data_IF_198176794422
#
_entry.id   IF_198176794422
#
_cell.length_a   1.000
_cell.length_b   1.000
_cell.length_c   1.000
_cell.angle_alpha   90.00
_cell.angle_beta   90.00
_cell.angle_gamma   90.00
#
_symmetry.space_group_name_H-M   'P 1'
#
loop_
_entity.id
_entity.type
_entity.pdbx_description
1 polymer ?
#
# COMPACT_ATOMS: atom_id res chain seq x y z
N UNK A 1 13.90 -15.68 -22.02
CA UNK A 1 15.15 -14.56 -22.43
C UNK A 1 15.91 -14.58 -21.51
N UNK A 2 17.40 -14.51 -21.24
CA UNK A 2 18.21 -14.67 -20.52
C UNK A 2 18.51 -12.99 -20.73
N UNK A 3 19.03 -12.25 -19.43
CA UNK A 3 19.66 -11.07 -19.51
C UNK A 3 20.86 -10.78 -18.93
N UNK A 4 21.05 -10.05 -19.34
CA UNK A 4 22.62 -9.61 -18.89
C UNK A 4 22.97 -9.15 -17.41
N UNK A 5 24.16 -9.68 -17.01
CA UNK A 5 24.42 -9.41 -15.53
C UNK A 5 24.27 -8.27 -15.20
N UNK A 6 24.04 -7.11 -15.60
CA UNK A 6 23.90 -5.83 -15.40
C UNK A 6 22.66 -4.74 -15.18
N UNK A 7 21.83 -5.85 -16.23
CA UNK A 7 20.56 -5.88 -16.28
C UNK A 7 19.82 -6.24 -14.98
N UNK A 8 19.89 -7.58 -14.88
CA UNK A 8 19.85 -8.23 -13.51
C UNK A 8 19.87 -7.49 -12.30
N UNK A 9 20.96 -6.78 -12.24
CA UNK A 9 21.03 -5.54 -11.22
C UNK A 9 20.23 -4.35 -10.80
N UNK A 10 19.90 -4.01 -12.36
CA UNK A 10 18.69 -3.29 -12.55
C UNK A 10 17.24 -3.47 -12.27
N UNK A 11 17.24 -4.80 -11.98
CA UNK A 11 15.92 -5.60 -11.56
C UNK A 11 15.25 -4.78 -10.29
N UNK A 12 14.45 -3.22 -10.41
CA UNK A 12 13.93 -2.90 -9.13
C UNK A 12 13.39 -4.40 -8.15
N UNK A 13 12.90 -4.50 -7.46
CA UNK A 13 12.30 -5.30 -6.87
C UNK A 13 10.66 -4.41 -6.54
N UNK A 14 9.97 -4.85 -7.02
CA UNK A 14 9.04 -3.57 -6.88
C UNK A 14 8.41 -4.17 -5.64
N UNK A 15 8.44 -3.63 -4.61
CA UNK A 15 8.16 -3.73 -3.34
C UNK A 15 7.24 -4.53 -3.10
N UNK A 16 6.30 -4.03 -3.78
CA UNK A 16 4.59 -4.39 -3.77
C UNK A 16 4.38 -5.49 -4.07
N UNK A 17 4.13 -6.85 -3.88
CA UNK A 17 3.30 -7.96 -4.17
C UNK A 17 2.72 -7.99 -5.63
N UNK A 18 2.87 -8.57 -6.82
CA UNK A 18 1.79 -8.07 -8.27
C UNK A 18 0.58 -8.84 -7.58
N UNK A 19 -0.74 -8.16 -8.37
CA UNK A 19 -2.08 -9.42 -8.14
C UNK A 19 -1.53 -10.28 -8.63
N UNK A 20 -2.50 -11.37 -8.07
CA UNK A 20 -2.52 -12.72 -8.28
C UNK A 20 -1.42 -13.44 -7.85
N UNK A 21 -0.54 -12.67 -7.29
CA UNK A 21 0.55 -13.67 -6.24
C UNK A 21 0.28 -14.37 -5.27
N UNK A 22 0.75 -15.19 -4.81
CA UNK A 22 0.47 -16.13 -3.23
C UNK A 22 0.84 -14.77 -2.29
N UNK A 23 1.59 -13.58 -2.53
CA UNK A 23 2.11 -12.70 -1.61
C UNK A 23 0.98 -11.86 -1.61
N UNK A 24 0.25 -11.17 -2.44
CA UNK A 24 -1.19 -10.63 -2.75
C UNK A 24 -2.35 -11.22 -2.08
N UNK A 25 -2.69 -12.59 -2.61
CA UNK A 25 -3.27 -13.20 -1.84
C UNK A 25 -3.28 -13.05 -0.23
N UNK A 26 -2.05 -13.41 0.33
CA UNK A 26 -2.18 -13.30 2.04
C UNK A 26 -2.41 -11.89 2.61
N UNK A 27 -1.43 -11.15 1.68
CA UNK A 27 -2.23 -9.80 2.20
C UNK A 27 -3.01 -9.22 2.21
N UNK A 28 -3.71 -9.41 1.10
CA UNK A 28 -5.12 -8.97 0.71
C UNK A 28 -6.27 -9.76 2.15
N UNK A 29 -5.45 -11.05 2.36
CA UNK A 29 -6.75 -11.51 3.92
C UNK A 29 -6.22 -10.93 4.78
N UNK A 30 -4.85 -10.80 5.12
CA UNK A 30 -4.42 -10.23 6.52
C UNK A 30 -5.09 -8.22 6.32
N UNK A 31 -5.31 -7.82 5.48
CA UNK A 31 -5.92 -6.38 5.86
C UNK A 31 -7.37 -6.26 6.00
N UNK A 32 -7.83 -7.50 5.13
CA UNK A 32 -9.36 -7.69 5.34
C UNK A 32 -9.80 -8.14 6.65
N UNK A 33 -8.63 -8.58 7.68
CA UNK A 33 -8.53 -8.80 8.98
C UNK A 33 -7.28 -8.60 9.84
N UNK A 34 -7.54 -7.00 9.39
CA UNK A 34 -6.27 -6.55 9.97
C UNK A 34 -6.09 -6.38 11.80
N UNK A 35 -7.00 -6.62 12.06
CA UNK A 35 -7.44 -6.71 13.72
C UNK A 35 -6.81 -8.01 14.51
N UNK A 36 -6.46 -8.81 13.48
CA UNK A 36 -6.44 -10.54 13.63
C UNK A 36 -5.20 -11.46 13.31
N UNK A 37 -4.49 -12.16 14.23
CA UNK A 37 -3.51 -12.38 13.46
C UNK A 37 -3.99 -14.49 13.62
N UNK A 38 -2.74 -14.97 12.58
CA UNK A 38 -3.33 -16.59 12.12
C UNK A 38 -2.23 -16.90 12.19
N UNK A 39 -2.33 -18.78 12.40
CA UNK A 39 -1.04 -19.53 12.06
C UNK A 39 -1.10 -19.89 10.29
N UNK A 40 -0.08 -20.52 10.18
CA UNK A 40 0.29 -20.85 8.42
C UNK A 40 -0.63 -22.10 7.88
N UNK A 41 -1.13 -22.71 9.08
CA UNK A 41 -1.81 -23.41 8.66
C UNK A 41 -3.58 -22.64 8.00
N UNK A 42 -4.13 -21.74 9.54
CA UNK A 42 -5.07 -21.43 9.05
C UNK A 42 -5.09 -20.32 8.04
N UNK A 43 -4.29 -19.77 7.89
CA UNK A 43 -3.88 -19.11 6.41
C UNK A 43 -3.86 -19.73 4.72
N UNK A 44 -3.28 -21.17 4.86
CA UNK A 44 -3.47 -21.81 3.99
C UNK A 44 -5.04 -22.13 3.35
N UNK A 45 -5.44 -22.53 4.78
CA UNK A 45 -6.98 -22.96 4.99
C UNK A 45 -8.11 -22.03 3.96
N UNK A 46 -7.37 -20.62 4.61
CA UNK A 46 -8.45 -19.17 4.22
C UNK A 46 -7.98 -18.88 3.27
N UNK A 47 -6.77 -19.15 2.46
CA UNK A 47 -6.27 -18.55 1.60
C UNK A 47 -6.14 -19.44 0.76
N UNK A 48 -6.56 -19.55 -0.91
CA UNK A 48 -6.13 -20.20 -1.99
C UNK A 48 -4.35 -20.46 -2.16
N UNK A 49 -3.65 -20.46 -1.09
CA UNK A 49 -1.92 -20.44 -1.25
C UNK A 49 -2.00 -22.31 -1.12
N UNK A 50 -1.20 -22.68 -1.67
CA UNK A 50 -0.48 -24.19 -1.17
C UNK A 50 0.20 -23.93 0.08
N UNK A 51 -0.02 -25.07 1.18
CA UNK A 51 0.94 -24.70 2.43
C UNK A 51 1.94 -24.24 2.36
N UNK A 52 2.88 -25.39 1.59
CA UNK A 52 4.59 -25.29 1.31
C UNK A 52 4.73 -24.13 0.70
N UNK A 53 3.88 -23.26 0.54
CA UNK A 53 4.17 -21.63 -0.29
C UNK A 53 4.05 -20.76 0.71
N UNK A 54 3.05 -20.81 1.85
CA UNK A 54 2.90 -20.18 2.59
C UNK A 54 3.59 -19.29 3.62
N UNK A 55 4.80 -20.50 4.31
CA UNK A 55 6.45 -20.33 5.38
C UNK A 55 6.69 -19.32 4.55
N UNK A 56 7.88 -19.49 3.00
CA UNK A 56 8.49 -19.06 2.70
C UNK A 56 7.88 -17.56 2.21
N UNK A 57 6.76 -17.51 2.13
CA UNK A 57 5.68 -15.94 1.26
C UNK A 57 5.53 -15.36 2.42
N UNK A 58 5.03 -15.42 3.65
CA UNK A 58 5.17 -14.67 5.06
C UNK A 58 7.03 -14.18 5.44
N UNK A 59 7.51 -15.20 5.60
CA UNK A 59 9.10 -14.72 5.43
C UNK A 59 9.41 -13.51 4.54
N UNK A 60 9.13 -13.66 3.37
CA UNK A 60 9.63 -12.63 2.28
C UNK A 60 8.41 -10.98 2.54
N UNK A 61 7.76 -11.50 2.94
CA UNK A 61 6.34 -10.27 3.48
C UNK A 61 6.71 -9.70 4.56
N UNK A 62 7.59 -10.27 5.68
CA UNK A 62 7.98 -9.79 6.86
C UNK A 62 9.53 -9.04 6.68
N UNK A 63 10.42 -9.72 5.95
CA UNK A 63 11.77 -8.77 5.64
C UNK A 63 11.21 -7.65 4.95
N UNK A 64 10.33 -7.22 4.50
CA UNK A 64 9.89 -6.18 3.92
C UNK A 64 8.69 -4.73 4.65
N UNK A 65 8.88 -5.30 6.14
CA UNK A 65 8.22 -5.04 7.21
C UNK A 65 6.43 -4.60 6.92
N UNK A 66 6.24 -5.88 6.10
CA UNK A 66 4.69 -5.70 5.37
C UNK A 66 3.78 -6.72 6.77
N UNK A 67 4.31 -8.07 7.35
CA UNK A 67 3.95 -8.55 8.47
C UNK A 67 4.70 -8.95 9.42
N UNK A 68 4.21 -8.81 10.69
CA UNK A 68 4.31 -8.84 12.29
C UNK A 68 4.60 -10.75 12.26
N UNK A 69 5.47 -11.54 13.46
CA UNK A 69 5.32 -12.92 13.49
C UNK A 69 5.90 -12.80 14.79
N UNK A 70 4.92 -13.83 15.93
CA UNK A 70 5.13 -13.67 16.96
C UNK A 70 4.63 -15.18 17.69
N UNK A 71 5.55 -16.12 17.62
CA UNK A 71 5.33 -17.69 17.99
C UNK A 71 4.94 -18.31 16.58
N UNK A 72 3.67 -19.08 16.61
CA UNK A 72 3.59 -19.24 15.66
C UNK A 72 2.46 -18.35 14.56
N UNK A 73 1.97 -17.25 15.39
CA UNK A 73 1.23 -16.64 14.90
C UNK A 73 1.90 -15.28 13.62
N UNK A 74 1.00 -14.82 13.03
CA UNK A 74 1.30 -13.73 11.79
C UNK A 74 -0.06 -12.83 11.83
N UNK A 75 0.48 -11.95 11.53
CA UNK A 75 -0.73 -10.56 11.47
C UNK A 75 -0.30 -9.52 10.12
N UNK A 76 -0.96 -8.49 9.81
CA UNK A 76 -0.61 -7.48 9.34
C UNK A 76 0.12 -6.66 10.16
N UNK A 77 1.32 -5.77 9.31
CA UNK A 77 2.23 -5.05 10.11
C UNK A 77 1.67 -3.67 10.40
N UNK A 78 1.84 -2.85 11.35
CA UNK A 78 1.51 -1.37 11.79
C UNK A 78 1.60 -0.68 10.74
N UNK A 79 2.35 -0.78 10.27
CA UNK A 79 3.26 -0.31 9.47
C UNK A 79 2.59 0.11 7.59
N UNK A 80 1.91 -1.17 7.76
CA UNK A 80 1.26 -1.16 6.58
C UNK A 80 -0.45 -1.05 7.01
N UNK A 81 -0.95 -1.27 8.24
CA UNK A 81 -2.23 -0.86 8.55
C UNK A 81 -2.06 1.04 8.35
N UNK A 82 -1.02 1.51 8.28
CA UNK A 82 -0.96 3.21 8.28
C UNK A 82 -1.11 3.27 7.32
N UNK A 83 -0.42 2.92 6.23
CA UNK A 83 -0.48 2.92 4.90
C UNK A 83 -1.80 3.08 3.93
N UNK A 84 -2.47 1.54 4.95
CA UNK A 84 -3.87 1.77 3.81
C UNK A 84 -4.67 2.71 4.33
N UNK A 85 -4.64 3.01 5.88
CA UNK A 85 -5.38 4.24 6.31
C UNK A 85 -4.91 4.84 5.85
N UNK A 86 -3.95 5.85 5.20
CA UNK A 86 -3.25 7.27 5.15
C UNK A 86 -4.13 7.45 3.33
N UNK A 87 -4.00 6.36 2.29
CA UNK A 87 -4.00 5.94 1.18
C UNK A 87 -5.81 5.90 1.10
N UNK A 88 -6.82 5.49 1.77
CA UNK A 88 -7.99 5.47 2.19
C UNK A 88 -8.49 6.61 2.41
N UNK A 89 -7.95 7.26 2.91
CA UNK A 89 -8.34 8.58 3.94
C UNK A 89 -7.85 9.72 2.58
N UNK A 90 -6.35 10.01 1.83
CA UNK A 90 -6.42 10.29 0.69
C UNK A 90 -7.42 10.02 -0.25
N UNK A 91 -8.07 9.39 -0.59
CA UNK A 91 -8.91 8.40 -2.12
C UNK A 91 -10.17 9.25 -1.11
N UNK A 92 -10.57 9.00 0.11
CA UNK A 92 -11.74 9.66 0.28
C UNK A 92 -11.83 10.97 0.39
N UNK A 93 -10.65 11.84 0.50
CA UNK A 93 -10.86 13.21 0.47
C UNK A 93 -11.05 13.45 -1.03
N UNK A 94 -10.50 12.96 -1.79
CA UNK A 94 -10.55 13.25 -3.42
C UNK A 94 -11.84 13.14 -3.78
N UNK A 95 -12.93 11.83 -3.67
CA UNK A 95 -14.10 11.78 -4.09
C UNK A 95 -14.93 12.36 -3.65
N UNK A 96 -14.52 12.94 -2.08
CA UNK A 96 -15.38 14.07 -1.18
C UNK A 96 -15.52 15.57 -2.16
N UNK A 97 -13.56 16.06 -2.44
CA UNK A 97 -13.62 17.10 -3.81
C UNK A 97 -14.32 17.06 -5.10
N UNK A 98 -14.42 15.57 -5.49
CA UNK A 98 -14.79 15.47 -6.89
C UNK A 98 -16.36 15.72 -7.02
N UNK A 99 -16.78 15.45 -5.67
CA UNK A 99 -18.49 15.09 -5.94
C UNK A 99 -18.89 16.71 -5.09
N UNK A 100 -18.05 17.44 -4.88
CA UNK A 100 -18.63 18.94 -4.40
C UNK A 100 -19.63 19.55 -5.59
N UNK A 101 -19.50 19.32 -6.47
CA UNK A 101 -19.33 20.01 -7.74
C UNK A 101 -19.09 21.57 -7.55
N UNK A 102 -18.26 21.89 -6.36
CA UNK A 102 -17.33 23.15 -5.99
C UNK A 102 -16.52 23.21 -7.30
N UNK A 103 -16.56 23.25 -9.01
CA UNK A 103 -16.07 24.17 -9.68
C UNK A 103 -15.43 25.20 -9.64
N UNK A 104 -14.00 25.32 -8.99
CA UNK A 104 -13.11 26.33 -8.45
C UNK A 104 -13.35 28.26 -9.27
N UNK A 105 -13.80 28.80 -9.04
CA UNK A 105 -14.62 30.06 -9.53
C UNK A 105 -13.17 30.73 -9.90
N UNK A 106 -12.21 31.04 -11.22
CA UNK A 106 -10.81 31.30 -11.14
C UNK A 106 -11.01 33.01 -10.50
N UNK A 107 -12.31 33.61 -10.77
CA UNK A 107 -12.62 35.24 -10.34
C UNK A 107 -12.20 35.25 -8.77
N UNK A 108 -12.99 34.30 -8.26
CA UNK A 108 -13.24 33.97 -6.44
C UNK A 108 -11.47 33.94 -6.14
N UNK A 109 -11.11 33.03 -6.77
CA UNK A 109 -9.69 33.15 -6.35
C UNK A 109 -8.82 34.45 -6.79
N UNK A 110 -9.05 35.07 -7.90
CA UNK A 110 -8.24 36.64 -8.01
C UNK A 110 -8.57 36.95 -7.08
N UNK A 111 -9.81 37.23 -6.42
CA UNK A 111 -9.91 38.44 -5.61
C UNK A 111 -8.89 38.61 -4.48
N UNK A 112 -8.28 37.36 -3.86
CA UNK A 112 -7.40 36.60 -2.79
C UNK A 112 -5.89 36.26 -3.37
N UNK A 113 -6.09 36.04 -4.80
CA UNK A 113 -4.39 36.22 -5.02
C UNK A 113 -3.58 37.46 -4.91
N UNK A 114 -2.32 37.00 -4.57
CA UNK A 114 -1.34 38.16 -4.36
C UNK A 114 -0.54 38.30 -5.65
N UNK A 115 -0.65 39.20 -6.57
CA UNK A 115 0.25 40.15 -7.12
C UNK A 115 1.72 39.99 -6.94
N UNK A 116 2.52 39.23 -6.78
CA UNK A 116 3.77 38.79 -7.30
C UNK A 116 4.91 39.86 -7.83
N UNK A 117 4.13 40.99 -8.48
CA UNK A 117 4.68 41.76 -9.10
C UNK A 117 4.59 43.57 -7.88
N UNK A 118 3.53 43.16 -7.29
CA UNK A 118 3.57 44.31 -6.06
C UNK A 118 4.37 43.92 -5.24
N UNK A 119 4.87 42.57 -4.34
CA UNK A 119 5.82 42.18 -3.24
C UNK A 119 7.53 42.68 -4.34
N UNK A 120 7.31 42.94 -5.52
CA UNK A 120 8.79 43.30 -5.73
C UNK A 120 9.59 44.54 -4.88
N UNK A 121 8.66 45.33 -4.64
CA UNK A 121 9.23 46.58 -4.43
C UNK A 121 9.69 46.73 -2.84
N UNK A 122 10.28 45.71 -2.01
CA UNK A 122 10.89 45.83 -1.05
C UNK A 122 12.43 45.84 -0.83
#
# INVERSE_FOLDING_TARGET
MPIEAEAFEQLSDDDQPRPGTNAAKLLEFLRTNAEMAFTQSELADRTDVTAGSVGPTLVRLRERDRVDHHGNYWRLSDHETGVDAATGHASATLAARESDDETPVMADWHEHAVDPREQRRE
#
